data_IF_628032118039
#
_entry.id   IF_628032118039
#
_cell.length_a   1.000
_cell.length_b   1.000
_cell.length_c   1.000
_cell.angle_alpha   90.00
_cell.angle_beta   90.00
_cell.angle_gamma   90.00
#
_symmetry.space_group_name_H-M   'P 1'
#
loop_
_entity.id
_entity.type
_entity.pdbx_description
1 polymer ?
#
# COMPACT_ATOMS: atom_id res chain seq x y z
N UNK A 1 -43.82 46.52 -12.75
CA UNK A 1 -42.70 46.08 -12.59
C UNK A 1 -41.83 45.58 -13.28
N UNK A 2 -40.60 45.59 -13.67
CA UNK A 2 -39.32 45.26 -14.78
C UNK A 2 -39.91 43.68 -14.37
N UNK A 3 -39.75 43.16 -15.50
CA UNK A 3 -39.74 41.55 -15.79
C UNK A 3 -38.38 40.94 -15.58
N UNK A 4 -38.05 39.84 -14.10
CA UNK A 4 -37.25 39.22 -13.46
C UNK A 4 -36.62 38.34 -14.70
N UNK A 5 -35.06 38.67 -14.91
CA UNK A 5 -34.80 37.99 -15.61
C UNK A 5 -34.71 36.17 -15.48
N UNK A 6 -34.86 35.51 -16.10
CA UNK A 6 -34.87 34.01 -15.61
C UNK A 6 -33.61 32.90 -16.72
N UNK A 7 -33.76 31.72 -16.50
CA UNK A 7 -32.24 30.69 -16.99
C UNK A 7 -32.48 30.89 -18.34
N UNK A 8 -33.89 31.16 -19.21
CA UNK A 8 -33.93 30.89 -20.23
C UNK A 8 -33.37 32.20 -20.74
N UNK A 9 -33.14 33.47 -20.50
CA UNK A 9 -32.75 34.78 -20.91
C UNK A 9 -31.08 34.74 -21.56
N UNK A 10 -30.69 33.60 -19.75
CA UNK A 10 -28.94 33.74 -19.80
C UNK A 10 -28.63 32.71 -20.89
N UNK A 11 -29.54 31.65 -21.04
CA UNK A 11 -29.05 30.61 -22.33
C UNK A 11 -28.92 31.15 -23.59
N UNK A 12 -30.11 31.99 -24.16
CA UNK A 12 -30.32 33.18 -24.87
C UNK A 12 -28.99 33.97 -25.23
N UNK A 13 -28.19 33.98 -24.46
CA UNK A 13 -27.62 35.15 -24.23
C UNK A 13 -26.25 34.26 -24.40
N UNK A 14 -26.20 33.25 -24.29
CA UNK A 14 -25.03 32.48 -24.39
C UNK A 14 -24.06 31.82 -23.17
N UNK A 15 -24.82 31.92 -21.73
CA UNK A 15 -24.00 31.54 -20.96
C UNK A 15 -24.60 29.77 -21.28
N UNK A 16 -23.17 29.35 -20.29
CA UNK A 16 -23.61 27.57 -20.27
C UNK A 16 -24.21 27.06 -19.09
N UNK A 17 -25.06 26.06 -19.28
CA UNK A 17 -25.86 25.46 -18.47
C UNK A 17 -25.01 25.03 -17.47
N UNK A 18 -25.73 25.32 -16.31
CA UNK A 18 -25.83 24.67 -14.94
C UNK A 18 -25.02 26.04 -14.02
N UNK A 19 -24.19 25.51 -13.07
CA UNK A 19 -23.69 26.46 -12.07
C UNK A 19 -23.58 27.98 -12.74
N UNK A 20 -22.82 28.12 -13.80
CA UNK A 20 -22.58 30.18 -13.96
C UNK A 20 -24.03 30.85 -14.62
N UNK A 21 -25.27 30.41 -14.64
CA UNK A 21 -26.52 31.01 -14.68
C UNK A 21 -26.99 31.12 -13.25
N UNK A 22 -26.81 29.90 -12.30
CA UNK A 22 -27.57 29.94 -10.96
C UNK A 22 -26.48 31.20 -10.34
N UNK A 23 -25.20 31.45 -10.64
CA UNK A 23 -24.47 32.75 -9.76
C UNK A 23 -24.92 33.78 -10.64
N UNK A 24 -25.10 33.77 -11.82
CA UNK A 24 -25.28 35.06 -12.80
C UNK A 24 -26.66 35.67 -11.93
N UNK A 25 -28.09 34.70 -11.48
CA UNK A 25 -29.14 34.97 -11.43
C UNK A 25 -28.89 35.71 -9.68
N UNK A 26 -28.66 34.80 -8.88
CA UNK A 26 -27.93 34.98 -7.60
C UNK A 26 -27.51 36.64 -7.28
N UNK A 27 -26.81 36.63 -8.50
CA UNK A 27 -26.02 38.40 -8.15
C UNK A 27 -26.83 39.35 -8.42
N UNK A 28 -27.83 39.62 -9.13
CA UNK A 28 -28.68 40.04 -9.62
C UNK A 28 -29.89 40.05 -9.19
N UNK A 29 -29.73 39.37 -7.60
CA UNK A 29 -30.69 40.00 -7.02
C UNK A 29 -30.44 40.92 -5.64
N UNK A 30 -28.82 41.43 -5.89
CA UNK A 30 -28.61 42.45 -5.01
C UNK A 30 -29.15 43.71 -5.14
N UNK A 31 -29.63 44.68 -4.10
CA UNK A 31 -29.92 45.78 -4.06
C UNK A 31 -29.49 46.89 -5.12
N UNK A 32 -28.41 46.86 -5.50
CA UNK A 32 -27.73 47.99 -6.19
C UNK A 32 -28.12 47.08 -8.14
N UNK A 33 -28.13 45.68 -8.09
CA UNK A 33 -28.41 45.74 -9.66
C UNK A 33 -29.54 45.57 -10.13
N UNK A 34 -30.83 44.80 -9.02
CA UNK A 34 -32.02 44.90 -9.56
C UNK A 34 -33.14 46.37 -9.55
N UNK A 35 -32.08 47.26 -9.33
CA UNK A 35 -32.46 48.55 -9.72
C UNK A 35 -32.23 48.82 -11.36
N UNK A 36 -31.43 47.99 -12.03
CA UNK A 36 -31.18 48.07 -13.03
C UNK A 36 -32.30 47.82 -13.94
N UNK A 37 -32.54 48.59 -15.23
CA UNK A 37 -33.61 47.95 -16.39
C UNK A 37 -32.80 46.62 -16.66
N UNK A 38 -33.70 45.66 -17.40
CA UNK A 38 -33.83 44.64 -17.96
C UNK A 38 -32.40 44.37 -18.70
N UNK A 39 -32.54 45.49 -19.95
CA UNK A 39 -31.67 45.65 -20.95
C UNK A 39 -29.96 46.00 -20.50
N UNK A 40 -30.18 46.99 -19.14
CA UNK A 40 -28.64 47.13 -18.12
C UNK A 40 -28.55 46.12 -17.89
N UNK A 41 -29.18 45.01 -17.25
CA UNK A 41 -28.55 44.10 -16.97
C UNK A 41 -28.05 42.69 -17.85
N UNK A 42 -28.93 42.42 -19.13
CA UNK A 42 -28.26 41.98 -20.41
C UNK A 42 -26.97 42.60 -20.46
N UNK A 43 -27.22 43.87 -20.88
CA UNK A 43 -25.79 44.49 -21.35
C UNK A 43 -24.50 44.22 -20.60
N UNK A 44 -24.88 44.21 -19.07
CA UNK A 44 -23.18 43.67 -17.68
C UNK A 44 -23.42 41.89 -18.48
N UNK A 45 -24.03 41.54 -18.12
CA UNK A 45 -23.64 39.89 -18.46
C UNK A 45 -23.54 39.58 -19.61
N UNK A 46 -23.66 40.66 -21.21
CA UNK A 46 -23.18 40.12 -21.88
C UNK A 46 -21.54 40.29 -21.96
N UNK A 47 -21.37 41.84 -21.26
CA UNK A 47 -20.18 41.83 -20.68
C UNK A 47 -18.82 41.12 -20.18
N UNK A 48 -19.78 40.96 -19.37
CA UNK A 48 -18.54 39.38 -18.39
C UNK A 48 -18.82 38.02 -19.37
N UNK A 49 -19.76 37.96 -20.04
CA UNK A 49 -19.57 36.75 -20.95
C UNK A 49 -18.55 36.96 -21.79
N UNK A 50 -18.38 38.01 -22.46
CA UNK A 50 -17.41 38.01 -23.52
C UNK A 50 -16.18 38.72 -23.20
N UNK A 51 -16.04 38.84 -21.93
CA UNK A 51 -14.46 38.91 -21.10
C UNK A 51 -14.57 39.03 -19.82
N UNK A 52 -14.79 37.64 -19.54
CA UNK A 52 -14.66 36.88 -17.88
C UNK A 52 -13.57 37.43 -17.22
N UNK A 53 -12.30 37.29 -18.01
CA UNK A 53 -10.98 37.35 -17.12
C UNK A 53 -11.09 38.88 -16.14
N UNK A 54 -11.91 40.13 -17.06
CA UNK A 54 -11.53 40.85 -16.34
C UNK A 54 -12.01 42.00 -15.30
N UNK A 55 -13.28 40.24 -14.90
CA UNK A 55 -14.17 40.09 -13.57
C UNK A 55 -13.58 38.96 -12.38
N UNK A 56 -12.32 38.87 -13.07
CA UNK A 56 -12.18 37.49 -11.71
C UNK A 56 -11.55 38.69 -10.07
N UNK A 57 -11.47 39.47 -10.29
CA UNK A 57 -11.31 39.90 -8.90
C UNK A 57 -12.47 40.96 -8.28
N UNK A 58 -13.77 41.00 -9.67
CA UNK A 58 -14.59 41.88 -9.08
C UNK A 58 -15.57 41.43 -8.20
N UNK A 59 -15.81 42.50 -7.34
CA UNK A 59 -16.63 42.15 -6.10
C UNK A 59 -18.16 41.21 -6.04
N UNK A 60 -18.52 41.78 -7.50
CA UNK A 60 -20.02 40.92 -7.60
C UNK A 60 -20.07 39.93 -8.64
N UNK A 61 -18.85 39.83 -9.67
CA UNK A 61 -18.82 39.06 -10.68
C UNK A 61 -17.43 37.89 -10.79
N UNK A 62 -17.14 37.64 -9.50
CA UNK A 62 -15.56 37.00 -9.38
C UNK A 62 -15.80 35.62 -9.78
N UNK A 63 -16.98 35.03 -8.64
CA UNK A 63 -17.34 33.90 -8.80
C UNK A 63 -17.95 33.30 -10.12
N UNK A 64 -19.19 34.32 -10.69
CA UNK A 64 -19.81 34.03 -12.22
C UNK A 64 -18.70 34.10 -13.14
N UNK A 65 -17.73 35.24 -13.09
CA UNK A 65 -16.42 35.11 -14.31
C UNK A 65 -15.99 34.00 -13.92
N UNK A 66 -15.51 33.45 -12.84
CA UNK A 66 -15.18 31.95 -12.35
C UNK A 66 -15.39 30.76 -12.93
N UNK A 67 -16.81 30.62 -13.22
CA UNK A 67 -17.91 29.77 -13.38
C UNK A 67 -17.49 29.66 -15.41
N UNK A 68 -17.47 30.69 -15.84
CA UNK A 68 -17.06 31.17 -17.46
C UNK A 68 -16.17 30.55 -17.85
N UNK A 69 -15.29 30.68 -17.11
CA UNK A 69 -13.75 30.10 -17.64
C UNK A 69 -13.88 28.83 -17.79
N UNK A 70 -13.30 28.62 -18.78
CA UNK A 70 -12.54 26.82 -18.15
C UNK A 70 -11.61 26.75 -17.18
N UNK A 71 -11.73 25.58 -16.10
CA UNK A 71 -10.86 25.66 -15.17
C UNK A 71 -9.38 25.52 -15.36
N UNK A 72 -8.71 26.26 -14.92
CA UNK A 72 -7.50 26.26 -15.14
C UNK A 72 -6.85 24.83 -15.72
N UNK A 73 -6.21 24.85 -16.52
CA UNK A 73 -5.64 23.52 -16.67
C UNK A 73 -4.04 23.31 -16.00
N UNK A 74 -4.80 23.01 -14.99
CA UNK A 74 -3.74 22.27 -13.80
C UNK A 74 -3.22 21.01 -14.11
N UNK A 75 -3.13 20.01 -15.18
CA UNK A 75 -2.76 18.98 -15.73
C UNK A 75 -1.48 19.15 -15.61
N UNK A 76 -0.67 18.45 -14.66
CA UNK A 76 0.82 18.15 -14.74
C UNK A 76 1.20 16.97 -15.74
N UNK A 77 1.58 17.40 -17.18
CA UNK A 77 2.94 16.75 -17.79
C UNK A 77 3.08 15.66 -17.51
N UNK A 78 3.39 14.95 -18.17
CA UNK A 78 4.19 13.90 -18.18
C UNK A 78 5.57 14.51 -18.82
N UNK A 79 6.64 13.45 -18.56
CA UNK A 79 8.10 14.33 -19.28
C UNK A 79 8.34 12.76 -19.69
N UNK A 80 9.94 12.84 -20.39
CA UNK A 80 9.54 11.29 -20.66
C UNK A 80 10.62 10.51 -19.80
N UNK A 81 10.20 8.72 -20.69
CA UNK A 81 10.25 8.09 -19.62
C UNK A 81 11.94 8.04 -19.08
N UNK A 82 12.17 8.07 -18.14
CA UNK A 82 13.64 7.79 -17.54
C UNK A 82 13.83 6.27 -17.70
N UNK A 83 15.12 6.20 -17.68
CA UNK A 83 15.55 4.74 -17.51
C UNK A 83 15.76 4.00 -16.25
N UNK A 84 15.37 2.96 -15.85
CA UNK A 84 15.34 1.89 -14.60
C UNK A 84 15.90 0.97 -14.82
N UNK A 85 15.93 -0.20 -14.09
CA UNK A 85 16.85 -1.02 -13.87
C UNK A 85 15.47 -1.99 -13.64
N UNK A 86 15.43 -3.52 -14.67
CA UNK A 86 14.45 -4.61 -14.27
C UNK A 86 15.35 -5.68 -14.16
N UNK A 87 14.70 -6.51 -12.78
CA UNK A 87 15.51 -7.91 -12.42
C UNK A 87 14.71 -8.85 -12.90
N UNK A 88 14.81 -9.48 -13.73
CA UNK A 88 13.89 -11.15 -14.11
C UNK A 88 12.87 -10.31 -15.14
N UNK A 89 13.48 -9.96 -15.97
CA UNK A 89 12.05 -9.47 -17.02
C UNK A 89 11.36 -10.39 -17.94
N UNK A 90 11.95 -11.41 -17.79
CA UNK A 90 11.39 -12.21 -18.46
C UNK A 90 10.42 -13.34 -17.92
N UNK A 91 10.23 -12.82 -16.59
CA UNK A 91 8.77 -13.31 -15.87
C UNK A 91 7.81 -11.90 -15.19
N UNK A 92 8.23 -11.32 -15.94
CA UNK A 92 7.04 -9.90 -15.55
C UNK A 92 6.22 -9.66 -17.02
N UNK A 93 4.57 -9.86 -16.43
CA UNK A 93 3.64 -9.30 -17.06
C UNK A 93 3.87 -8.07 -17.55
N UNK A 94 4.05 -7.97 -19.20
CA UNK A 94 3.65 -6.31 -19.70
C UNK A 94 2.90 -5.69 -19.32
N UNK A 95 1.84 -5.54 -18.51
CA UNK A 95 0.87 -4.79 -17.72
C UNK A 95 1.46 -4.10 -16.74
N UNK A 96 2.57 -4.53 -15.78
CA UNK A 96 3.82 -4.45 -14.86
C UNK A 96 4.49 -3.43 -15.18
N UNK A 97 4.96 -3.88 -16.71
CA UNK A 97 6.27 -3.07 -17.26
C UNK A 97 5.49 -1.32 -17.40
N UNK A 98 4.48 -1.57 -18.17
CA UNK A 98 3.75 -0.22 -18.55
C UNK A 98 3.22 0.51 -17.55
N UNK A 99 2.54 -0.03 -16.19
CA UNK A 99 2.79 0.65 -14.67
C UNK A 99 3.99 1.72 -14.63
N UNK A 100 4.97 0.52 -14.42
CA UNK A 100 6.16 0.97 -14.11
C UNK A 100 6.96 2.28 -15.29
N UNK A 101 6.77 1.83 -16.50
CA UNK A 101 6.79 3.17 -17.25
C UNK A 101 6.30 3.98 -17.30
N UNK A 102 4.74 4.31 -17.04
CA UNK A 102 4.36 5.70 -16.67
C UNK A 102 4.49 6.02 -15.34
N UNK A 103 4.99 5.49 -14.44
CA UNK A 103 5.57 5.92 -13.29
C UNK A 103 6.98 6.83 -13.43
N UNK A 104 7.75 6.13 -14.34
CA UNK A 104 9.23 6.77 -15.00
C UNK A 104 8.70 7.93 -15.89
N UNK A 105 7.81 8.28 -16.12
CA UNK A 105 7.08 9.16 -17.26
C UNK A 105 7.19 10.28 -16.53
N UNK A 106 6.70 10.38 -14.58
CA UNK A 106 6.17 11.63 -13.58
C UNK A 106 7.67 12.20 -13.20
N UNK A 107 7.12 14.04 -13.34
CA UNK A 107 8.46 14.96 -13.39
C UNK A 107 9.29 14.78 -11.73
N UNK A 108 8.53 14.63 -11.17
CA UNK A 108 9.12 13.89 -9.41
C UNK A 108 9.24 13.03 -9.76
N UNK A 109 9.53 12.29 -10.39
CA UNK A 109 10.38 11.05 -10.91
C UNK A 109 11.73 10.97 -10.63
N UNK A 110 12.72 10.66 -9.79
CA UNK A 110 14.79 10.67 -9.68
C UNK A 110 15.09 8.92 -10.18
N UNK A 111 14.49 8.11 -9.91
CA UNK A 111 14.89 6.65 -10.30
C UNK A 111 14.12 5.42 -10.05
N UNK A 112 13.96 4.37 -9.91
CA UNK A 112 13.17 3.36 -10.41
C UNK A 112 14.00 2.24 -10.44
N UNK A 113 13.48 1.00 -9.77
CA UNK A 113 13.39 -0.19 -10.16
C UNK A 113 12.29 -1.69 -9.87
N UNK A 114 12.50 -2.00 -11.07
CA UNK A 114 11.19 -3.44 -11.04
C UNK A 114 12.02 -4.82 -10.78
N UNK A 115 11.13 -5.51 -9.89
CA UNK A 115 11.68 -6.64 -9.17
C UNK A 115 11.20 -7.64 -9.64
N UNK A 116 11.55 -9.27 -9.55
CA UNK A 116 11.18 -10.18 -10.63
C UNK A 116 9.80 -10.49 -9.77
N UNK A 117 9.16 -10.30 -9.18
CA UNK A 117 8.11 -10.69 -8.71
C UNK A 117 6.88 -9.53 -9.02
N UNK A 118 7.49 -8.87 -10.21
CA UNK A 118 6.39 -7.70 -10.53
C UNK A 118 5.64 -8.43 -11.07
N UNK A 119 4.14 -7.44 -10.94
CA UNK A 119 2.48 -8.05 -11.39
C UNK A 119 1.82 -6.91 -11.16
N UNK A 120 0.94 -6.80 -12.05
CA UNK A 120 -0.06 -5.85 -12.02
C UNK A 120 -0.56 -5.37 -10.67
N UNK A 121 -0.55 -4.16 -10.61
CA UNK A 121 -1.07 -3.67 -9.14
C UNK A 121 -2.00 -2.10 -9.37
N UNK A 122 -2.60 -1.27 -8.40
CA UNK A 122 -2.91 0.31 -9.05
C UNK A 122 -1.64 1.17 -8.80
N UNK A 123 -1.75 1.75 -9.65
CA UNK A 123 -0.17 3.15 -9.39
C UNK A 123 1.03 2.58 -9.90
N UNK A 124 1.76 2.32 -9.32
CA UNK A 124 2.74 1.74 -9.13
C UNK A 124 2.84 0.54 -9.22
N UNK A 125 3.38 -0.65 -10.39
CA UNK A 125 3.04 -2.28 -9.94
C UNK A 125 3.74 -2.71 -8.62
N UNK A 126 2.85 -3.77 -8.12
CA UNK A 126 3.68 -4.82 -7.62
C UNK A 126 4.57 -5.52 -7.63
N UNK A 127 5.76 -5.22 -6.92
CA UNK A 127 7.33 -5.79 -7.57
C UNK A 127 8.13 -4.12 -7.60
N UNK A 128 7.54 -3.39 -7.82
CA UNK A 128 7.86 -1.78 -7.86
C UNK A 128 8.77 -1.16 -7.21
N UNK A 129 9.96 -0.25 -7.17
CA UNK A 129 10.34 0.41 -6.24
C UNK A 129 10.63 1.97 -7.34
N UNK A 130 10.36 3.33 -6.46
CA UNK A 130 10.34 4.50 -7.27
C UNK A 130 10.70 5.32 -6.40
N UNK A 131 11.92 6.11 -6.45
CA UNK A 131 12.49 7.57 -5.81
C UNK A 131 11.96 8.40 -6.31
N UNK A 132 11.89 9.59 -5.59
CA UNK A 132 10.96 10.72 -6.00
C UNK A 132 11.35 11.78 -5.55
N UNK A 133 11.55 13.14 -5.90
CA UNK A 133 11.86 14.15 -5.30
C UNK A 133 10.41 14.85 -4.78
N UNK A 134 10.70 14.96 -3.18
CA UNK A 134 10.18 15.57 -2.49
C UNK A 134 8.31 15.69 -2.44
N UNK A 135 8.42 14.20 -2.91
CA UNK A 135 6.98 13.88 -3.32
C UNK A 135 6.85 12.44 -3.04
N UNK A 136 5.14 12.21 -2.27
CA UNK A 136 4.68 11.11 -1.87
C UNK A 136 3.79 10.45 -2.41
N UNK A 137 3.29 9.01 -2.80
CA UNK A 137 2.62 8.92 -3.55
C UNK A 137 1.78 7.59 -2.93
N UNK A 138 0.72 8.18 -2.75
CA UNK A 138 -0.23 7.31 -1.91
C UNK A 138 -0.38 5.72 -2.25
N UNK A 139 -0.77 5.42 -3.63
CA UNK A 139 -0.79 4.61 -4.45
C UNK A 139 0.79 3.82 -4.52
N UNK A 140 1.81 4.19 -4.71
CA UNK A 140 2.77 3.76 -4.88
C UNK A 140 3.25 3.36 -3.75
N UNK A 141 2.84 4.03 -2.02
CA UNK A 141 2.96 2.63 -0.97
C UNK A 141 1.93 1.51 -1.00
N UNK A 142 0.75 1.81 -1.60
CA UNK A 142 -0.22 0.89 -1.64
C UNK A 142 -1.41 0.51 -0.17
N UNK A 143 -2.37 0.01 -0.58
CA UNK A 143 -3.46 0.16 -0.25
C UNK A 143 -3.45 -0.42 1.63
N UNK A 144 -2.42 -1.40 1.89
CA UNK A 144 -2.42 -2.05 2.94
C UNK A 144 -0.62 -1.14 3.45
N UNK A 145 -0.58 -0.15 3.74
CA UNK A 145 0.45 0.43 4.38
C UNK A 145 1.13 -0.12 5.65
N UNK A 146 2.59 -0.65 5.75
CA UNK A 146 3.31 -1.22 6.31
C UNK A 146 3.11 -2.77 6.42
N UNK A 147 2.40 -3.02 5.93
CA UNK A 147 2.38 -4.32 5.06
C UNK A 147 3.70 -5.23 4.76
N UNK A 148 4.19 -6.25 6.26
CA UNK A 148 5.50 -6.89 6.54
C UNK A 148 5.39 -8.28 6.60
N UNK A 149 6.20 -8.87 6.69
CA UNK A 149 6.54 -9.91 6.72
C UNK A 149 7.65 -10.65 8.74
N UNK A 150 7.15 -10.91 9.17
CA UNK A 150 8.08 -11.22 10.49
C UNK A 150 8.10 -12.46 10.98
N UNK A 151 9.80 -13.20 11.37
CA UNK A 151 9.64 -14.76 11.40
C UNK A 151 9.90 -14.63 12.74
N UNK A 152 9.87 -15.31 13.95
CA UNK A 152 10.55 -15.73 15.20
C UNK A 152 11.25 -17.03 14.57
N UNK A 153 12.32 -17.36 15.39
CA UNK A 153 12.95 -18.68 15.18
C UNK A 153 13.24 -19.30 17.05
N UNK A 154 12.81 -20.67 16.87
CA UNK A 154 12.77 -21.02 17.98
C UNK A 154 13.29 -21.89 18.30
N UNK A 155 14.05 -22.31 19.53
CA UNK A 155 15.10 -23.52 19.57
C UNK A 155 14.48 -24.82 19.72
N UNK A 156 13.87 -25.34 18.99
CA UNK A 156 12.91 -26.50 18.95
C UNK A 156 13.23 -27.39 17.70
N UNK A 157 13.47 -28.92 17.73
CA UNK A 157 14.05 -29.28 16.52
C UNK A 157 12.53 -29.66 15.84
N UNK A 158 12.31 -29.76 14.52
CA UNK A 158 11.46 -30.07 13.65
C UNK A 158 10.44 -31.77 13.94
N UNK A 159 11.39 -32.11 14.82
CA UNK A 159 10.51 -33.31 15.46
C UNK A 159 9.20 -32.45 16.42
N UNK A 160 9.24 -31.66 17.08
CA UNK A 160 8.17 -31.13 17.73
C UNK A 160 7.41 -30.95 17.19
N UNK A 161 7.17 -29.92 15.94
CA UNK A 161 6.38 -30.14 14.94
C UNK A 161 5.31 -31.45 14.55
N UNK A 162 6.62 -32.23 14.07
CA UNK A 162 5.67 -33.47 13.59
C UNK A 162 4.81 -34.11 14.93
N UNK A 163 5.23 -34.21 16.04
CA UNK A 163 4.64 -34.76 17.24
C UNK A 163 3.71 -33.66 18.01
N UNK A 164 3.47 -32.70 17.04
CA UNK A 164 2.42 -31.66 17.70
C UNK A 164 1.89 -30.76 17.10
N UNK A 165 1.54 -31.20 15.95
CA UNK A 165 0.87 -30.53 14.95
C UNK A 165 -0.63 -30.09 15.02
N UNK A 166 -1.49 -30.68 15.95
CA UNK A 166 -2.95 -30.39 16.19
C UNK A 166 -2.41 -29.75 17.46
N UNK A 167 -2.03 -29.64 18.73
CA UNK A 167 -1.26 -28.58 19.13
C UNK A 167 -1.15 -27.15 18.93
N UNK A 168 -0.15 -27.66 18.38
CA UNK A 168 0.22 -26.49 17.09
C UNK A 168 -0.74 -25.37 16.39
N UNK A 169 -2.07 -26.27 15.82
CA UNK A 169 -3.06 -26.01 15.11
C UNK A 169 -3.75 -25.23 16.59
N UNK A 170 -4.33 -25.24 17.40
CA UNK A 170 -5.02 -25.39 18.47
C UNK A 170 -4.29 -23.49 18.72
N UNK A 171 -2.70 -23.81 18.81
CA UNK A 171 -1.86 -22.18 19.11
C UNK A 171 -2.35 -21.21 18.30
N UNK A 172 -2.27 -21.56 17.19
CA UNK A 172 -2.86 -20.80 15.87
C UNK A 172 -3.81 -20.14 16.15
N UNK A 173 -5.16 -21.10 16.62
CA UNK A 173 -6.53 -20.91 16.20
C UNK A 173 -7.08 -19.81 17.41
N UNK A 174 -6.61 -19.70 18.87
CA UNK A 174 -6.41 -19.18 20.07
C UNK A 174 -5.97 -18.24 19.78
N UNK A 175 -4.93 -17.88 19.09
CA UNK A 175 -4.00 -16.62 19.56
C UNK A 175 -3.63 -15.38 18.46
N UNK A 176 -4.32 -16.11 17.32
CA UNK A 176 -4.58 -15.50 16.37
C UNK A 176 -5.97 -14.78 15.81
N UNK A 177 -6.00 -13.87 15.59
CA UNK A 177 -7.23 -13.25 14.89
C UNK A 177 -7.91 -12.86 13.46
N UNK A 178 -8.36 -13.63 12.54
CA UNK A 178 -8.68 -13.23 11.30
C UNK A 178 -9.52 -12.92 10.92
N UNK A 179 -10.40 -12.19 9.34
CA UNK A 179 -11.24 -11.65 9.34
C UNK A 179 -11.21 -9.92 9.35
N UNK A 180 -12.33 -9.17 8.38
CA UNK A 180 -12.40 -7.53 8.65
C UNK A 180 -13.59 -7.59 9.42
N UNK A 181 -12.89 -6.48 10.30
CA UNK A 181 -13.62 -6.06 11.52
C UNK A 181 -13.35 -7.05 12.81
N UNK A 182 -12.74 -8.09 12.86
CA UNK A 182 -12.53 -9.01 13.99
C UNK A 182 -11.51 -8.57 15.10
N UNK A 183 -11.74 -8.39 16.30
CA UNK A 183 -10.39 -7.75 17.34
C UNK A 183 -10.49 -8.44 18.24
N UNK A 184 -9.88 -7.93 19.42
CA UNK A 184 -9.59 -9.15 20.70
C UNK A 184 -10.92 -8.38 21.72
N UNK A 185 -11.04 -9.36 22.85
CA UNK A 185 -12.24 -9.16 23.42
C UNK A 185 -11.61 -8.10 24.82
N UNK A 186 -12.01 -7.48 25.15
CA UNK A 186 -11.40 -6.28 26.31
C UNK A 186 -10.66 -6.98 27.33
N UNK A 187 -10.96 -8.50 27.84
CA UNK A 187 -9.82 -8.92 29.02
C UNK A 187 -9.14 -9.86 28.23
N UNK A 188 -8.65 -9.61 26.65
CA UNK A 188 -7.42 -10.17 25.71
C UNK A 188 -6.66 -9.04 25.19
N UNK A 189 -7.36 -7.93 25.05
CA UNK A 189 -6.18 -6.52 24.13
C UNK A 189 -5.24 -6.78 25.41
N UNK A 190 -4.10 -6.74 24.69
CA UNK A 190 -2.40 -6.30 24.84
C UNK A 190 -2.05 -4.62 24.88
N UNK A 191 -1.93 -3.77 25.93
CA UNK A 191 -1.46 -2.67 25.55
C UNK A 191 -0.60 -2.31 24.45
N UNK A 192 -0.24 -1.36 24.16
CA UNK A 192 0.72 -1.07 23.07
C UNK A 192 1.34 0.34 22.73
N UNK A 193 2.47 1.01 23.07
CA UNK A 193 2.61 2.20 22.91
C UNK A 193 2.18 3.38 21.86
N UNK A 194 2.05 2.29 20.52
CA UNK A 194 1.35 2.66 19.44
C UNK A 194 0.05 3.09 19.62
N UNK A 195 -0.85 2.81 20.34
CA UNK A 195 -1.88 3.63 21.04
C UNK A 195 -1.94 5.27 21.20
N UNK A 196 -0.58 4.80 21.40
CA UNK A 196 -0.27 6.68 22.44
C UNK A 196 0.34 7.99 21.55
N UNK A 197 0.55 7.67 20.04
CA UNK A 197 0.37 8.03 19.51
C UNK A 197 -0.12 9.31 19.07
N UNK A 198 0.78 10.59 19.05
CA UNK A 198 -0.07 11.60 19.22
C UNK A 198 -0.76 12.19 18.00
N UNK A 199 -0.26 11.15 16.80
CA UNK A 199 -1.34 11.76 14.82
C UNK A 199 -2.91 11.16 15.64
N UNK A 200 -3.09 9.89 16.15
CA UNK A 200 -4.47 9.77 16.81
C UNK A 200 -5.27 11.31 17.43
N UNK A 201 -4.60 11.96 17.71
CA UNK A 201 -4.91 12.83 18.44
C UNK A 201 -4.91 14.05 17.47
N UNK A 202 -3.87 14.18 17.02
CA UNK A 202 -3.83 15.62 16.00
C UNK A 202 -4.24 15.43 14.97
N UNK A 203 -4.47 14.34 14.28
CA UNK A 203 -5.02 14.20 12.55
C UNK A 203 -6.60 14.00 13.27
N UNK A 204 -7.06 15.24 12.28
CA UNK A 204 -8.41 15.15 12.44
C UNK A 204 -9.13 14.00 12.48
N UNK A 205 -8.91 12.99 10.95
CA UNK A 205 -9.02 12.10 10.66
C UNK A 205 -9.23 10.85 11.79
N UNK A 206 -7.94 10.70 11.99
CA UNK A 206 -7.74 9.78 13.05
C UNK A 206 -8.15 9.65 14.28
N UNK A 207 -8.98 10.50 14.69
CA UNK A 207 -9.40 10.76 16.00
C UNK A 207 -10.32 9.75 16.29
N UNK A 208 -11.67 9.94 15.74
CA UNK A 208 -12.23 8.20 15.58
C UNK A 208 -12.00 7.01 15.22
N UNK A 209 -10.70 6.77 15.03
CA UNK A 209 -10.10 5.85 15.07
C UNK A 209 -9.03 4.73 15.86
N UNK A 210 -9.03 5.21 17.12
CA UNK A 210 -7.90 4.90 17.88
C UNK A 210 -8.70 3.90 18.74
N UNK A 211 -10.19 4.05 19.31
CA UNK A 211 -10.94 2.64 19.79
C UNK A 211 -10.69 1.68 18.73
N UNK A 212 -11.19 1.82 17.19
CA UNK A 212 -10.96 0.58 16.44
C UNK A 212 -9.28 0.14 16.46
N UNK A 213 -8.24 0.68 16.39
CA UNK A 213 -7.08 0.43 16.32
C UNK A 213 -6.52 -0.27 17.33
N UNK A 214 -7.28 0.28 18.82
CA UNK A 214 -7.15 -0.73 20.05
C UNK A 214 -7.92 -2.28 20.49
N UNK A 215 -8.92 -2.52 19.38
CA UNK A 215 -9.59 -3.62 19.26
C UNK A 215 -8.93 -4.20 18.24
N UNK A 216 -8.33 -3.49 17.09
CA UNK A 216 -7.78 -4.83 16.22
C UNK A 216 -5.95 -4.88 16.28
N UNK A 217 -5.06 -4.42 16.87
CA UNK A 217 -4.04 -4.79 17.41
C UNK A 217 -3.72 -5.71 17.73
N UNK A 218 -2.67 -6.34 17.08
CA UNK A 218 -2.18 -7.63 17.16
C UNK A 218 -3.57 -8.77 16.08
N UNK A 219 -4.00 -8.49 15.32
CA UNK A 219 -4.83 -9.32 14.82
C UNK A 219 -4.33 -9.49 13.39
N UNK A 220 -4.51 -10.64 12.90
CA UNK A 220 -3.74 -10.87 11.62
C UNK A 220 -4.34 -10.56 9.89
N UNK A 221 -5.68 -10.49 10.34
CA UNK A 221 -6.59 -9.90 9.22
C UNK A 221 -7.00 -10.48 8.03
N UNK A 222 -7.10 -9.87 7.00
CA UNK A 222 -7.88 -10.60 5.57
C UNK A 222 -6.93 -10.45 4.62
N UNK A 223 -7.52 -11.34 3.75
CA UNK A 223 -6.33 -11.56 1.51
C UNK A 223 -5.87 -11.90 1.97
N UNK A 224 -4.13 -11.92 1.38
CA UNK A 224 -3.33 -13.00 1.52
C UNK A 224 -2.18 -12.56 2.76
N UNK A 225 -2.94 -12.21 3.64
CA UNK A 225 -2.76 -12.18 5.51
C UNK A 225 -2.69 -13.81 6.20
N UNK A 226 -1.37 -14.04 6.11
CA UNK A 226 -1.15 -15.37 7.33
C UNK A 226 -0.12 -15.56 8.47
N UNK A 227 -0.78 -16.65 9.26
CA UNK A 227 0.22 -16.88 10.43
C UNK A 227 0.42 -18.68 10.18
N UNK A 228 2.00 -18.72 10.14
CA UNK A 228 2.22 -20.35 9.68
C UNK A 228 3.12 -20.81 11.03
N UNK A 229 3.24 -21.68 11.55
CA UNK A 229 4.07 -22.77 12.05
C UNK A 229 4.93 -23.57 10.53
N UNK A 230 6.30 -23.62 10.52
CA UNK A 230 7.12 -24.29 9.71
C UNK A 230 8.19 -24.58 10.24
N UNK A 231 8.99 -24.88 9.25
CA UNK A 231 10.68 -25.73 9.41
C UNK A 231 11.74 -24.36 9.39
N UNK A 232 12.41 -23.33 9.54
CA UNK A 232 13.46 -22.49 9.53
C UNK A 232 14.82 -23.39 9.34
N UNK A 233 15.36 -23.53 8.39
CA UNK A 233 16.66 -23.57 8.44
C UNK A 233 17.51 -22.91 8.37
N UNK A 234 18.97 -22.73 9.07
CA UNK A 234 19.98 -21.97 8.45
C UNK A 234 21.18 -22.68 7.94
N UNK A 235 21.81 -22.33 6.93
CA UNK A 235 22.59 -22.76 6.32
C UNK A 235 24.06 -21.98 6.15
N UNK A 236 24.18 -21.13 6.76
CA UNK A 236 25.32 -19.83 6.79
C UNK A 236 25.74 -19.76 7.96
N UNK A 237 26.87 -20.07 8.56
CA UNK A 237 27.12 -19.88 9.54
C UNK A 237 27.42 -18.32 10.46
N UNK A 238 28.13 -17.47 9.50
CA UNK A 238 28.21 -16.61 9.25
C UNK A 238 26.59 -15.69 9.04
N UNK A 239 26.17 -15.56 10.10
CA UNK A 239 24.30 -14.76 9.55
C UNK A 239 24.25 -13.77 10.69
N UNK A 240 23.72 -12.48 10.62
CA UNK A 240 23.17 -11.93 11.45
C UNK A 240 22.21 -11.86 12.50
N UNK A 241 21.12 -13.34 12.17
CA UNK A 241 20.63 -14.01 13.54
C UNK A 241 21.20 -14.35 14.51
N UNK A 242 22.61 -14.42 14.43
CA UNK A 242 23.14 -15.25 15.54
C UNK A 242 22.65 -16.54 15.63
N UNK A 243 22.00 -17.18 14.79
CA UNK A 243 21.51 -18.69 15.24
C UNK A 243 22.33 -19.41 14.64
N UNK A 244 22.73 -20.45 15.32
CA UNK A 244 23.93 -21.84 14.38
C UNK A 244 23.36 -22.43 13.40
N UNK A 245 24.20 -22.84 12.82
CA UNK A 245 23.40 -23.36 11.73
C UNK A 245 22.59 -25.02 12.03
N UNK A 246 21.60 -24.89 11.49
CA UNK A 246 20.47 -26.08 12.35
C UNK A 246 19.14 -25.92 11.66
N UNK A 247 18.42 -26.80 11.83
CA UNK A 247 16.83 -26.81 11.58
C UNK A 247 16.10 -26.57 13.05
N UNK A 248 15.15 -25.58 12.47
CA UNK A 248 14.26 -25.20 14.03
C UNK A 248 12.86 -24.77 13.78
N UNK A 249 12.19 -24.95 14.91
CA UNK A 249 10.39 -24.16 14.56
C UNK A 249 10.82 -22.64 14.46
N UNK A 250 9.96 -22.72 12.74
CA UNK A 250 9.53 -20.77 12.91
C UNK A 250 8.44 -20.88 12.84
N UNK A 251 7.98 -19.30 13.74
CA UNK A 251 6.69 -18.74 13.41
C UNK A 251 7.13 -17.24 12.09
N UNK A 252 5.83 -17.80 11.29
CA UNK A 252 6.25 -16.75 10.18
C UNK A 252 4.53 -15.97 10.00
N UNK A 253 4.82 -14.49 10.08
CA UNK A 253 3.06 -13.72 9.83
C UNK A 253 3.68 -13.09 8.67
N UNK A 254 2.31 -13.24 7.85
CA UNK A 254 2.43 -11.95 6.65
C UNK A 254 0.54 -11.04 7.65
N UNK A 255 1.21 -9.61 7.52
CA UNK A 255 -0.40 -8.93 7.74
C UNK A 255 0.35 -7.54 7.91
N UNK A 256 -0.40 -6.26 8.09
CA UNK A 256 -0.28 -5.04 7.94
C UNK A 256 -1.05 -4.08 8.92
N UNK A 257 -1.71 -3.04 8.40
CA UNK A 257 -2.11 -1.96 9.62
C UNK A 257 -3.67 -2.19 9.24
N UNK A 258 -3.91 -2.91 8.62
CA UNK A 258 -5.47 -3.37 8.79
C UNK A 258 -6.42 -2.31 8.20
N UNK A 259 -7.24 -1.88 8.64
CA UNK A 259 -8.67 -0.76 7.83
C UNK A 259 -7.70 0.64 8.42
N UNK A 260 -6.77 1.02 9.41
CA UNK A 260 -6.49 1.90 9.47
C UNK A 260 -5.80 2.72 8.66
N UNK A 261 -4.38 1.56 8.00
CA UNK A 261 -3.98 1.82 6.40
C UNK A 261 -4.54 2.31 5.57
N UNK A 262 -5.33 1.18 5.27
CA UNK A 262 -6.64 0.91 3.90
C UNK A 262 -7.23 2.56 4.38
N UNK A 263 -7.97 3.04 5.26
CA UNK A 263 -8.40 4.15 5.39
C UNK A 263 -7.54 5.40 5.08
N UNK A 264 -6.69 5.23 5.63
CA UNK A 264 -5.31 6.35 5.20
C UNK A 264 -5.13 6.40 3.80
N UNK A 265 -4.78 5.17 3.30
CA UNK A 265 -4.16 5.23 1.82
C UNK A 265 -5.80 5.64 0.81
N UNK A 266 -6.68 5.57 1.25
CA UNK A 266 -8.02 5.25 0.53
C UNK A 266 -7.86 7.35 0.87
N UNK A 267 -8.04 7.99 1.68
CA UNK A 267 -8.25 9.22 1.97
C UNK A 267 -7.29 10.39 1.47
N UNK A 268 -5.63 9.95 1.96
CA UNK A 268 -4.77 10.33 0.76
C UNK A 268 -4.31 10.50 -1.18
N UNK A 269 -4.93 9.16 -1.04
CA UNK A 269 -4.98 8.99 -2.59
C UNK A 269 -6.15 9.86 -3.07
N UNK A 270 -7.31 10.41 -2.39
CA UNK A 270 -8.36 10.84 -2.89
C UNK A 270 -7.82 12.22 -3.22
N UNK A 271 -6.93 12.60 -1.72
CA UNK A 271 -6.69 14.20 -2.26
C UNK A 271 -5.75 14.04 -2.60
N UNK A 272 -4.42 13.20 -2.96
CA UNK A 272 -3.70 13.67 -4.08
C UNK A 272 -4.40 13.77 -5.08
N UNK A 273 -5.10 12.63 -5.96
CA UNK A 273 -5.98 12.93 -6.95
C UNK A 273 -6.44 14.71 -7.39
N UNK A 274 -6.90 14.69 -6.27
CA UNK A 274 -7.72 16.29 -6.13
C UNK A 274 -7.06 17.53 -6.52
N UNK A 275 -5.53 17.77 -5.45
CA UNK A 275 -4.67 18.05 -5.92
C UNK A 275 -3.49 18.16 -6.91
N UNK A 276 -3.45 16.73 -7.25
CA UNK A 276 -2.40 16.71 -8.56
C UNK A 276 -3.13 15.83 -9.62
N UNK A 277 -3.60 17.01 -10.76
CA UNK A 277 -4.21 16.33 -11.72
C UNK A 277 -2.78 15.58 -12.63
N UNK A 278 -3.30 14.80 -13.08
CA UNK A 278 -2.38 13.87 -13.93
C UNK A 278 -3.46 13.17 -15.11
N UNK A 279 -2.93 12.91 -16.32
CA UNK A 279 -3.44 12.03 -17.43
C UNK A 279 -4.30 10.72 -16.81
N UNK A 280 -5.25 10.41 -17.55
CA UNK A 280 -6.03 9.22 -16.80
C UNK A 280 -4.93 8.39 -16.57
N UNK A 281 -4.23 7.81 -17.62
CA UNK A 281 -3.03 6.79 -17.60
C UNK A 281 -2.28 6.98 -16.13
N UNK A 282 -1.68 7.62 -15.83
CA UNK A 282 -0.97 8.41 -14.59
C UNK A 282 -2.14 8.82 -13.66
N UNK A 283 -3.18 8.71 -13.32
CA UNK A 283 -3.93 9.62 -12.27
C UNK A 283 -3.54 8.96 -10.98
N UNK A 284 -3.66 7.33 -11.17
CA UNK A 284 -3.01 6.26 -9.41
C UNK A 284 -2.02 7.08 -9.67
N UNK A 285 -1.22 7.50 -10.06
CA UNK A 285 0.28 7.91 -9.66
C UNK A 285 0.50 9.63 -9.28
N UNK A 286 -0.85 10.09 -8.62
CA UNK A 286 -1.08 11.58 -8.49
C UNK A 286 -0.29 11.31 -6.67
N UNK A 287 0.62 12.48 -6.22
CA UNK A 287 1.41 12.72 -5.12
C UNK A 287 1.08 13.49 -4.17
N UNK A 288 1.38 13.98 -3.23
CA UNK A 288 1.59 14.75 -2.21
C UNK A 288 3.04 15.68 -2.15
N UNK A 289 2.70 16.82 -2.07
CA UNK A 289 4.33 17.57 -2.28
C UNK A 289 4.83 17.33 -0.25
N UNK A 290 6.06 17.23 0.27
CA UNK A 290 6.09 17.07 1.75
C UNK A 290 6.52 18.35 2.09
N UNK A 291 6.54 19.35 1.22
CA UNK A 291 6.70 21.09 1.78
C UNK A 291 5.03 21.54 1.89
N UNK A 292 3.95 20.51 1.55
CA UNK A 292 2.72 20.97 1.84
C UNK A 292 2.16 20.28 3.14
N UNK A 293 0.87 20.91 3.56
CA UNK A 293 0.41 20.78 4.51
C UNK A 293 -0.29 19.20 4.56
N UNK A 294 -0.68 18.50 3.63
CA UNK A 294 -1.13 17.82 2.89
C UNK A 294 -0.39 16.68 2.82
N UNK A 295 0.75 16.94 2.59
CA UNK A 295 2.08 15.95 2.54
C UNK A 295 2.97 15.29 3.65
N UNK A 296 2.67 16.53 4.77
CA UNK A 296 3.02 16.44 5.90
C UNK A 296 2.07 15.99 6.74
N UNK A 297 0.96 15.78 6.99
CA UNK A 297 -0.11 14.92 7.53
C UNK A 297 -0.14 13.62 7.02
N UNK A 298 -0.18 13.34 5.55
CA UNK A 298 -0.11 11.82 5.33
C UNK A 298 1.23 11.11 5.43
N UNK A 299 2.66 11.84 5.77
CA UNK A 299 3.80 11.28 6.02
C UNK A 299 3.64 10.97 7.49
N UNK A 300 3.01 11.86 8.67
CA UNK A 300 2.94 11.35 9.75
C UNK A 300 1.71 9.92 9.77
N UNK A 301 0.51 9.90 9.34
CA UNK A 301 -0.44 9.07 9.20
C UNK A 301 -0.14 7.89 8.95
N UNK A 302 0.78 8.03 7.24
CA UNK A 302 1.87 6.57 6.88
C UNK A 302 2.58 6.16 7.55
N UNK A 303 3.80 6.89 8.57
CA UNK A 303 4.25 6.31 10.24
C UNK A 303 3.69 5.96 11.02
N UNK A 304 2.75 6.36 11.33
CA UNK A 304 1.96 5.44 11.94
C UNK A 304 1.45 4.22 11.70
N UNK A 305 0.89 4.29 10.47
CA UNK A 305 0.33 2.85 10.11
C UNK A 305 1.07 1.86 9.79
N UNK A 306 2.58 2.34 9.72
CA UNK A 306 3.57 1.12 9.33
C UNK A 306 3.95 0.71 10.87
N UNK A 307 4.58 1.92 11.70
CA UNK A 307 4.55 1.45 13.27
C UNK A 307 3.13 0.33 14.18
N UNK A 308 1.95 0.65 13.59
CA UNK A 308 0.59 0.13 13.52
C UNK A 308 1.19 -1.24 13.34
N UNK A 309 0.99 -1.42 11.79
CA UNK A 309 1.38 -3.10 11.41
C UNK A 309 2.95 -3.67 12.46
N UNK A 310 4.00 -3.32 12.50
CA UNK A 310 5.09 -3.71 13.30
C UNK A 310 4.29 -4.04 14.69
N UNK A 311 3.70 -3.27 15.75
CA UNK A 311 2.80 -3.51 17.06
C UNK A 311 1.97 -4.90 16.58
N UNK A 312 0.99 -4.85 15.33
CA UNK A 312 0.48 -6.02 15.29
C UNK A 312 0.93 -7.16 15.53
N UNK A 313 2.39 -7.25 14.53
CA UNK A 313 3.70 -8.65 14.19
C UNK A 313 3.83 -9.23 15.69
N UNK A 314 4.56 -7.68 16.32
CA UNK A 314 4.43 -8.03 18.02
C UNK A 314 3.86 -8.75 18.55
N UNK A 315 2.53 -8.73 18.82
CA UNK A 315 1.38 -9.01 19.71
C UNK A 315 1.40 -10.34 19.62
N UNK A 316 0.74 -10.83 17.51
CA UNK A 316 1.02 -12.14 17.33
C UNK A 316 1.94 -12.91 17.88
N UNK A 317 3.43 -12.45 17.55
CA UNK A 317 4.10 -13.39 17.74
C UNK A 317 4.65 -13.03 19.29
N UNK A 318 4.32 -12.75 20.45
CA UNK A 318 4.56 -12.50 21.42
C UNK A 318 3.53 -13.60 21.92
N UNK A 319 2.11 -13.69 21.93
CA UNK A 319 1.24 -14.32 21.81
C UNK A 319 1.44 -15.61 21.46
N UNK A 320 1.57 -16.23 20.92
CA UNK A 320 2.65 -17.63 20.21
C UNK A 320 3.65 -17.87 21.15
N UNK A 321 4.77 -17.51 21.16
CA UNK A 321 5.90 -17.35 21.85
C UNK A 321 5.30 -17.68 23.55
N UNK A 322 4.45 -16.93 23.84
CA UNK A 322 3.96 -17.41 25.05
C UNK A 322 3.49 -18.55 25.47
N UNK A 323 2.31 -18.56 24.56
CA UNK A 323 2.04 -19.98 24.56
C UNK A 323 2.38 -21.42 24.23
N UNK A 324 3.43 -21.20 23.42
CA UNK A 324 4.46 -21.98 22.88
C UNK A 324 5.09 -22.34 24.52
N UNK A 325 5.36 -21.38 25.41
CA UNK A 325 6.20 -21.98 26.49
C UNK A 325 7.39 -21.22 26.28
N UNK A 326 8.33 -20.82 25.40
CA UNK A 326 9.40 -20.63 24.46
C UNK A 326 9.45 -19.08 24.31
N UNK A 327 11.01 -18.49 24.46
CA UNK A 327 11.61 -17.47 23.98
C UNK A 327 12.15 -17.30 22.36
N UNK A 328 11.77 -16.54 21.54
CA UNK A 328 12.53 -16.64 20.24
C UNK A 328 14.08 -16.17 20.49
N UNK A 329 14.48 -17.29 19.57
CA UNK A 329 16.49 -16.93 19.38
C UNK A 329 16.82 -15.77 18.82
N UNK A 330 15.62 -15.67 17.79
CA UNK A 330 15.71 -14.26 16.77
C UNK A 330 15.07 -13.78 15.99
N UNK A 331 14.68 -12.92 15.72
CA UNK A 331 13.66 -11.96 14.73
C UNK A 331 14.17 -11.53 13.45
N UNK A 332 13.10 -11.85 12.38
CA UNK A 332 13.60 -11.24 11.44
C UNK A 332 12.13 -10.58 10.50
N UNK A 333 11.78 -9.21 10.44
CA UNK A 333 11.31 -8.32 10.09
C UNK A 333 11.59 -7.21 8.48
N UNK A 334 10.42 -7.45 7.63
CA UNK A 334 11.00 -6.73 6.50
C UNK A 334 9.40 -5.98 5.79
N UNK A 335 9.71 -4.83 5.81
CA UNK A 335 8.19 -3.66 5.10
C UNK A 335 8.38 -4.07 3.67
N UNK A 336 7.22 -4.63 3.24
CA UNK A 336 7.35 -4.70 1.64
C UNK A 336 6.09 -3.47 1.17
N UNK A 337 5.20 -2.97 1.72
CA UNK A 337 4.67 -1.44 1.07
C UNK A 337 4.91 -0.40 2.14
N UNK A 338 5.43 0.31 1.47
CA UNK A 338 6.06 1.90 2.84
C UNK A 338 6.71 2.66 1.76
N UNK A 339 6.83 3.81 2.18
CA UNK A 339 7.90 4.81 1.83
C UNK A 339 9.00 5.66 2.56
N UNK A 340 10.22 5.53 2.39
CA UNK A 340 11.06 5.94 3.52
C UNK A 340 11.70 7.06 2.99
N UNK A 341 12.48 8.46 3.64
CA UNK A 341 13.36 9.06 3.27
C UNK A 341 14.92 8.57 3.43
N UNK A 342 15.61 8.63 2.03
CA UNK A 342 16.99 7.91 1.51
C UNK A 342 17.90 8.54 1.12
N UNK A 343 19.04 8.43 0.73
CA UNK A 343 19.90 8.96 0.24
C UNK A 343 20.33 8.16 -1.10
N UNK A 344 20.57 8.78 -2.07
CA UNK A 344 21.02 8.19 -3.56
C UNK A 344 22.54 8.09 -3.41
N UNK A 345 23.02 7.26 -4.34
CA UNK A 345 24.67 6.96 -4.20
C UNK A 345 25.27 8.37 -4.58
N UNK A 346 24.66 8.61 -5.75
CA UNK A 346 24.78 10.62 -6.03
C UNK A 346 24.34 11.82 -4.45
N UNK A 347 24.01 11.24 -3.45
CA UNK A 347 24.10 12.18 -2.41
C UNK A 347 22.57 12.52 -2.42
N UNK A 348 21.54 12.80 -3.47
CA UNK A 348 20.22 13.31 -3.33
C UNK A 348 19.74 12.67 -2.77
N UNK A 349 18.65 13.45 -1.49
CA UNK A 349 17.68 12.79 -0.64
C UNK A 349 16.55 12.26 -1.23
N UNK A 350 15.77 11.62 -1.39
CA UNK A 350 14.80 10.93 -2.12
C UNK A 350 13.19 10.76 -0.94
N UNK A 351 12.60 10.39 -1.60
CA UNK A 351 11.24 9.43 -1.33
C UNK A 351 10.84 8.37 -1.76
N UNK A 352 11.24 7.05 -1.58
CA UNK A 352 11.46 5.97 -2.06
C UNK A 352 10.48 5.05 -1.55
N UNK A 353 9.35 5.07 -2.69
CA UNK A 353 8.45 4.25 -2.30
C UNK A 353 8.57 2.42 -2.66
N UNK A 354 8.47 1.55 -2.00
CA UNK A 354 8.50 0.64 -2.41
C UNK A 354 7.21 -0.34 -2.03
N UNK A 355 6.70 -0.84 -3.34
CA UNK A 355 5.14 -1.43 -3.26
C UNK A 355 5.30 -3.25 -3.66
N UNK A 356 5.26 -4.24 -2.74
CA UNK A 356 5.42 -5.12 -2.99
C UNK A 356 7.40 -5.54 -2.91
N UNK A 357 7.87 -4.38 -2.63
CA UNK A 357 9.44 -4.58 -2.76
C UNK A 357 10.07 -4.29 -1.02
N UNK A 358 11.06 -5.16 -0.95
CA UNK A 358 12.04 -4.82 0.60
C UNK A 358 13.10 -4.48 0.45
N UNK A 359 13.07 -3.64 1.40
CA UNK A 359 14.55 -3.12 1.63
C UNK A 359 15.45 -4.04 1.78
N UNK A 360 16.93 -4.25 0.69
CA UNK A 360 17.83 -5.04 0.60
C UNK A 360 19.01 -3.90 0.34
N UNK A 361 19.16 -2.90 1.48
CA UNK A 361 20.77 -2.47 1.83
C UNK A 361 21.74 -4.06 2.86
N UNK A 362 23.19 -3.24 2.47
CA UNK A 362 24.12 -3.96 2.59
C UNK A 362 23.77 -4.75 4.09
N UNK A 363 23.44 -5.89 4.41
CA UNK A 363 23.66 -6.50 5.48
C UNK A 363 22.05 -6.15 6.27
N UNK A 364 21.21 -5.98 5.64
CA UNK A 364 19.71 -5.75 6.32
C UNK A 364 19.23 -7.16 6.26
N UNK A 365 18.83 -7.20 7.02
CA UNK A 365 18.03 -8.87 6.73
C UNK A 365 16.61 -8.99 6.58
N UNK A 366 15.79 -9.62 5.45
CA UNK A 366 14.60 -10.00 5.18
C UNK A 366 13.72 -11.57 5.01
N UNK A 367 13.08 -11.57 4.94
CA UNK A 367 12.28 -12.87 4.48
C UNK A 367 11.38 -12.72 3.14
N UNK A 368 11.94 -13.72 2.23
CA UNK A 368 10.99 -13.49 1.04
C UNK A 368 10.41 -14.82 0.86
N UNK A 369 9.16 -14.45 1.32
CA UNK A 369 7.91 -15.96 1.42
C UNK A 369 7.67 -16.37 -0.34
N UNK A 370 7.67 -18.21 -0.14
CA UNK A 370 7.47 -18.55 -1.38
C UNK A 370 5.60 -18.30 -1.71
N UNK A 371 5.00 -19.70 -1.11
CA UNK A 371 3.55 -19.99 -1.13
C UNK A 371 3.57 -21.25 0.11
N UNK A 372 2.56 -21.58 0.36
CA UNK A 372 2.18 -22.53 1.50
C UNK A 372 2.15 -23.86 1.12
N UNK A 373 3.42 -24.07 0.19
CA UNK A 373 4.11 -25.46 0.02
C UNK A 373 5.58 -25.25 -0.78
N UNK A 374 5.84 -23.77 -1.15
CA UNK A 374 6.68 -23.31 -1.28
C UNK A 374 7.68 -23.02 -0.48
N UNK A 375 9.08 -22.93 -0.28
CA UNK A 375 9.57 -22.44 1.12
C UNK A 375 9.90 -20.66 1.10
N UNK A 376 9.80 -20.09 2.07
CA UNK A 376 10.75 -18.75 2.25
C UNK A 376 12.24 -19.01 2.10
N UNK A 377 12.26 -17.96 2.07
CA UNK A 377 14.04 -17.57 1.78
C UNK A 377 14.18 -16.17 2.72
N UNK A 378 15.57 -16.53 3.86
CA UNK A 378 15.90 -15.79 4.80
C UNK A 378 17.20 -15.19 3.81
N UNK A 379 17.28 -14.01 3.67
CA UNK A 379 17.65 -13.17 3.06
C UNK A 379 18.93 -11.93 3.75
N UNK A 380 20.06 -11.56 3.27
CA UNK A 380 20.67 -10.12 3.61
C UNK A 380 20.72 -9.74 2.08
N UNK A 381 20.74 -8.35 2.56
CA UNK A 381 20.69 -7.53 1.39
C UNK A 381 22.40 -6.72 0.78
N UNK A 382 22.48 -6.77 -0.12
CA UNK A 382 23.53 -6.66 -0.71
C UNK A 382 24.03 -4.98 -1.21
N UNK A 383 22.84 -4.28 -0.91
CA UNK A 383 22.69 -2.97 -1.25
C UNK A 383 22.68 -2.34 -2.45
N UNK A 384 22.58 -3.21 -3.59
CA UNK A 384 22.54 -2.36 -5.40
C UNK A 384 22.24 -1.28 -4.99
N UNK A 385 23.31 -0.65 -5.79
CA UNK A 385 22.54 0.54 -6.21
C UNK A 385 21.17 1.08 -7.40
N UNK A 386 21.58 0.22 -8.18
CA UNK A 386 20.44 0.04 -9.42
C UNK A 386 19.17 -0.22 -8.99
N UNK A 387 19.15 -1.20 -8.01
CA UNK A 387 17.76 -1.89 -7.24
C UNK A 387 17.01 -0.92 -6.33
N UNK A 388 18.08 0.28 -5.88
CA UNK A 388 17.70 1.33 -5.09
C UNK A 388 17.52 0.56 -3.68
N UNK A 389 18.44 -0.21 -3.18
CA UNK A 389 19.16 -1.15 -2.51
C UNK A 389 17.40 -1.67 -2.05
N UNK A 390 17.28 -2.11 -3.10
CA UNK A 390 15.29 -2.76 -2.80
C UNK A 390 15.67 -4.47 -2.93
N UNK A 391 14.62 -5.78 -2.86
CA UNK A 391 14.81 -7.06 -3.36
C UNK A 391 13.45 -7.24 -3.40
N UNK A 392 13.20 -8.34 -4.07
CA UNK A 392 11.47 -8.76 -4.48
C UNK A 392 10.88 -9.37 -2.45
N UNK A 393 9.34 -8.86 -3.03
CA UNK A 393 8.83 -9.73 -1.77
C UNK A 393 8.37 -10.81 -1.20
N UNK A 394 8.39 -11.29 -2.37
CA UNK A 394 7.66 -12.90 -2.37
C UNK A 394 8.10 -13.41 -3.90
N UNK A 395 7.17 -14.09 -3.66
CA UNK A 395 6.89 -15.17 -5.28
C UNK A 395 5.98 -14.04 -6.40
N UNK A 396 5.37 -13.57 -6.09
CA UNK A 396 4.44 -12.47 -6.84
C UNK A 396 3.09 -13.25 -7.41
N UNK A 397 2.36 -12.77 -7.68
CA UNK A 397 1.01 -13.18 -8.05
C UNK A 397 1.18 -14.00 -10.25
N UNK A 398 0.61 -15.14 -10.47
CA UNK A 398 0.79 -15.72 -11.59
C UNK A 398 -0.75 -15.20 -12.11
N UNK A 399 -1.63 -15.80 -11.59
CA UNK A 399 -3.23 -15.39 -11.12
C UNK A 399 -4.08 -13.91 -10.58
N UNK A 400 -4.79 -13.54 -10.80
CA UNK A 400 -5.26 -12.73 -10.47
C UNK A 400 -6.18 -13.50 -9.52
N UNK A 401 -7.10 -12.64 -8.48
CA UNK A 401 -7.40 -13.40 -7.38
C UNK A 401 -9.16 -13.91 -7.95
N UNK A 402 -9.44 -12.94 -9.00
CA UNK A 402 -10.62 -13.39 -9.90
C UNK A 402 -10.65 -14.81 -10.98
N UNK A 403 -9.10 -14.72 -11.43
CA UNK A 403 -9.12 -15.70 -12.03
C UNK A 403 -8.66 -17.23 -11.21
N UNK A 404 -7.54 -16.90 -10.32
CA UNK A 404 -7.27 -18.17 -9.89
C UNK A 404 -9.15 -18.89 -8.42
N UNK A 405 -10.03 -17.86 -8.42
CA UNK A 405 -11.24 -18.61 -8.40
C UNK A 405 -12.05 -19.66 -9.17
N UNK A 406 -12.11 -18.82 -10.55
CA UNK A 406 -12.76 -19.50 -11.55
C UNK A 406 -11.68 -20.58 -12.28
N UNK A 407 -10.43 -20.83 -12.06
CA UNK A 407 -9.79 -21.59 -13.04
C UNK A 407 -9.43 -23.31 -11.75
N UNK A 408 -9.20 -22.81 -10.44
CA UNK A 408 -8.44 -23.56 -9.70
C UNK A 408 -10.08 -24.22 -8.73
N UNK A 409 -9.73 -25.34 -8.68
CA UNK A 409 -10.68 -26.51 -7.97
C UNK A 409 -10.38 -27.15 -6.82
N UNK A 410 -11.24 -26.73 -5.48
CA UNK A 410 -10.64 -26.58 -3.79
C UNK A 410 -10.61 -27.96 -3.59
N UNK A 411 -11.09 -29.29 -4.61
CA UNK A 411 -10.76 -30.28 -4.20
C UNK A 411 -8.77 -30.78 -4.96
N UNK A 412 -8.50 -30.23 -5.82
CA UNK A 412 -7.33 -30.44 -6.46
C UNK A 412 -6.38 -29.52 -5.49
N UNK A 413 -6.80 -28.40 -5.10
CA UNK A 413 -5.63 -27.91 -4.28
C UNK A 413 -5.98 -28.43 -2.96
N UNK A 414 -6.79 -28.81 -2.38
CA UNK A 414 -6.67 -29.84 -0.74
C UNK A 414 -5.48 -30.91 -1.06
N UNK A 415 -5.70 -31.80 -2.49
CA UNK A 415 -5.08 -32.67 -2.70
C UNK A 415 -3.38 -32.20 -2.94
N UNK A 416 -3.41 -31.42 -3.57
CA UNK A 416 -1.87 -31.03 -4.06
C UNK A 416 -1.38 -29.93 -2.46
N UNK A 417 -2.49 -29.78 -1.45
CA UNK A 417 -1.78 -29.25 -0.01
C UNK A 417 -1.52 -30.47 0.72
N UNK A 418 -2.46 -31.41 0.72
CA UNK A 418 -1.85 -33.10 1.39
C UNK A 418 -1.18 -34.01 0.86
N UNK A 419 -0.14 -33.39 -0.38
CA UNK A 419 0.59 -34.02 -1.15
C UNK A 419 2.18 -33.49 -0.39
N UNK A 420 2.09 -32.45 0.21
CA UNK A 420 3.39 -31.59 0.31
C UNK A 420 2.90 -31.56 1.75
N UNK A 421 2.30 -32.14 2.83
CA UNK A 421 1.57 -32.24 4.25
C UNK A 421 1.60 -30.96 4.70
N UNK A 422 0.87 -29.64 3.85
CA UNK A 422 0.48 -28.80 4.88
C UNK A 422 -0.77 -29.02 5.22
N UNK A 423 -1.16 -28.65 6.76
CA UNK A 423 -2.31 -28.52 7.37
C UNK A 423 -2.83 -27.02 6.85
N UNK A 424 -3.93 -26.36 6.23
CA UNK A 424 -4.34 -25.53 5.85
C UNK A 424 -5.58 -24.96 7.20
N UNK A 425 -5.71 -24.08 7.38
CA UNK A 425 -6.79 -23.38 8.46
C UNK A 425 -7.28 -22.25 7.50
N UNK A 426 -8.29 -22.32 7.07
CA UNK A 426 -9.18 -20.92 6.44
C UNK A 426 -8.56 -21.20 4.83
N UNK A 427 -8.70 -19.97 4.23
CA UNK A 427 -8.04 -19.96 3.25
C UNK A 427 -9.17 -20.00 2.02
N UNK A 428 -8.61 -19.33 0.87
CA UNK A 428 -9.71 -19.27 -0.22
C UNK A 428 -8.81 -19.65 -1.62
N UNK A 429 -9.24 -19.90 -2.51
CA UNK A 429 -8.78 -20.62 -3.68
C UNK A 429 -8.06 -19.32 -4.49
N UNK A 430 -8.54 -18.18 -4.08
CA UNK A 430 -7.50 -16.84 -4.83
C UNK A 430 -6.32 -17.03 -4.26
N UNK A 431 -5.75 -17.39 -2.77
CA UNK A 431 -4.38 -17.87 -1.90
C UNK A 431 -3.45 -19.11 -2.20
N UNK A 432 -4.43 -20.01 -3.35
CA UNK A 432 -4.11 -21.46 -3.55
C UNK A 432 -2.48 -21.22 -4.47
N UNK A 433 -1.36 -22.42 -3.93
CA UNK A 433 -0.15 -22.05 -4.31
C UNK A 433 0.02 -22.02 -5.67
N UNK A 434 -0.64 -22.33 -6.56
CA UNK A 434 -0.97 -22.73 -8.07
C UNK A 434 -1.28 -20.96 -8.60
N UNK A 435 -1.78 -20.13 -7.99
CA UNK A 435 -1.46 -18.89 -8.16
C UNK A 435 -0.48 -18.18 -8.25
N UNK A 436 0.65 -18.57 -7.26
CA UNK A 436 1.92 -17.82 -7.41
C UNK A 436 2.40 -17.91 -8.40
N UNK A 437 3.71 -17.16 -8.66
CA UNK A 437 4.83 -17.75 -9.60
C UNK A 437 5.68 -18.57 -8.69
N UNK A 438 6.83 -19.33 -9.45
CA UNK A 438 7.94 -20.06 -8.72
C UNK A 438 8.85 -19.14 -8.06
N UNK A 439 8.86 -19.26 -6.79
CA UNK A 439 9.52 -18.82 -5.97
C UNK A 439 11.28 -18.28 -6.19
N UNK A 440 11.40 -19.83 -6.48
CA UNK A 440 12.94 -20.56 -6.47
C UNK A 440 13.58 -19.72 -8.31
N UNK A 441 12.68 -19.60 -9.56
CA UNK A 441 12.91 -18.90 -10.45
C UNK A 441 12.88 -17.07 -10.07
N UNK A 442 12.10 -16.49 -9.19
CA UNK A 442 12.25 -15.23 -8.90
C UNK A 442 13.73 -15.29 -7.85
N UNK A 443 13.78 -15.83 -6.76
CA UNK A 443 15.32 -15.97 -6.25
C UNK A 443 16.64 -16.14 -7.28
N UNK A 444 16.11 -17.16 -8.28
CA UNK A 444 18.07 -17.18 -9.13
C UNK A 444 17.32 -15.72 -10.01
N UNK A 445 16.70 -14.90 -9.94
CA UNK A 445 16.71 -13.81 -11.31
C UNK A 445 16.75 -12.54 -10.33
N UNK A 446 17.15 -12.79 -8.71
CA UNK A 446 17.90 -11.10 -8.12
C UNK A 446 19.24 -12.05 -7.17
N UNK A 447 20.04 -12.98 -7.70
CA UNK A 447 21.14 -13.32 -6.95
C UNK A 447 22.16 -12.14 -6.69
N UNK A 448 22.33 -11.36 -7.56
CA UNK A 448 22.79 -9.68 -7.39
C UNK A 448 22.52 -9.43 -6.21
N UNK A 449 20.89 -9.19 -6.12
CA UNK A 449 20.58 -7.81 -4.90
C UNK A 449 20.75 -8.70 -3.37
N UNK A 450 20.75 -9.69 -3.23
CA UNK A 450 20.90 -10.64 -1.79
C UNK A 450 21.49 -12.34 -1.64
N UNK A 451 21.92 -12.17 -0.55
CA UNK A 451 22.62 -13.67 -0.37
C UNK A 451 21.55 -13.75 0.52
N UNK A 452 21.36 -15.77 0.06
CA UNK A 452 20.21 -16.21 1.20
C UNK A 452 21.03 -16.85 2.07
N UNK A 453 20.84 -16.68 3.13
CA UNK A 453 21.25 -17.54 4.51
C UNK A 453 20.57 -18.56 5.70
N UNK A 454 19.41 -19.00 4.73
CA UNK A 454 17.96 -19.93 5.06
C UNK A 454 16.97 -20.22 4.50
N UNK A 455 16.24 -21.25 4.86
CA UNK A 455 14.86 -20.76 4.42
C UNK A 455 13.84 -21.40 5.19
N UNK A 456 12.91 -20.93 5.07
CA UNK A 456 11.39 -21.10 5.99
C UNK A 456 10.69 -22.18 5.43
N UNK A 457 9.84 -23.42 5.61
CA UNK A 457 9.23 -23.98 5.35
C UNK A 457 7.78 -24.58 6.03
N UNK A 458 6.89 -24.56 5.39
CA UNK A 458 5.45 -24.48 6.07
C UNK A 458 4.89 -25.15 6.50
N UNK A 459 4.20 -25.48 7.22
CA UNK A 459 3.66 -26.95 7.52
C UNK A 459 1.98 -26.68 7.89
N UNK A 460 2.28 -25.39 8.91
CA UNK A 460 0.65 -25.45 9.45
C UNK A 460 0.24 -24.17 9.17
N UNK A 461 -0.54 -24.06 8.01
CA UNK A 461 -1.09 -22.40 8.19
C UNK A 461 -2.13 -21.82 8.20
N UNK A 462 -2.20 -20.87 8.81
CA UNK A 462 -3.65 -20.05 8.78
C UNK A 462 -4.11 -18.59 8.43
N UNK A 463 -4.76 -18.75 7.68
CA UNK A 463 -5.45 -17.72 7.08
C UNK A 463 -6.61 -17.19 7.45
N UNK A 464 -7.48 -15.98 6.90
CA UNK A 464 -8.92 -15.78 6.90
C UNK A 464 -9.74 -16.65 6.03
N UNK A 465 -10.88 -16.60 6.57
CA UNK A 465 -12.10 -17.89 5.90
C UNK A 465 -12.00 -19.30 5.98
N UNK A 466 -11.73 -18.89 8.02
CA UNK A 466 -11.61 -20.16 8.69
C UNK A 466 -13.05 -20.07 9.21
#
# INVERSE_FOLDING_TARGET
MASQLRGNDLRNLGFPEGRAIGLALAQLQRKHLKKLSQTDQLALLGQLLANPNDYLTHLDWSHTAAALLPPPNRHIGLVERKDYAVFGAEHIDPSAIHQMETAMKLPVTVAGALMPDAHHGYGLPIGGVLATDNAVIPYAVGVDIGCRMALSVFDLPPKYLAQRTQELRSLLLENTRFGSGRGFERGQRLDHAVLDRAEFREIPFLKNKLDKAAEQVGTSGSGNHFVEFGIVEITEAENELGVPVGQYLGVLSHSGSRGLGAGIAERYTKLAKDVCQLPGEAQHLAWLGLDTEAGQEYWAAMTLAGDYASACHEQIHRRLAKALGEKPLAKVENHHNFAWKERLADGREVITHRKGATPASAGVLGIIPGSMTAPGFIVRGRGVAESLASASHGAGRLLSRTRAKAELGEGQVRKYLAEHGIELIGGGLDEAPQAYKDIRAVMASQRELVDVLGSFTPRIVRMDGA
#
